data_IF_569825118344
#
_entry.id   IF_569825118344
#
_cell.length_a   1.000
_cell.length_b   1.000
_cell.length_c   1.000
_cell.angle_alpha   90.00
_cell.angle_beta   90.00
_cell.angle_gamma   90.00
#
_symmetry.space_group_name_H-M   'P 1'
#
loop_
_entity.id
_entity.type
_entity.pdbx_description
1 polymer ?
#
# COMPACT_ATOMS: atom_id res chain seq x y z
N UNK A 1 18.74 -1.63 8.22
CA UNK A 1 18.77 -0.59 7.92
C UNK A 1 18.71 -0.65 6.19
N UNK A 2 17.40 0.10 5.74
CA UNK A 2 17.26 0.44 4.07
C UNK A 2 18.40 1.11 3.68
N UNK A 3 18.69 0.80 2.85
CA UNK A 3 19.44 1.30 2.00
C UNK A 3 19.36 2.15 0.53
N UNK A 4 19.65 3.17 0.07
CA UNK A 4 19.23 4.05 -1.43
C UNK A 4 18.37 3.38 -2.11
N UNK A 5 18.88 2.11 -2.57
CA UNK A 5 18.69 1.16 -3.94
C UNK A 5 17.65 0.44 -3.10
N UNK A 6 17.18 0.05 -1.67
CA UNK A 6 16.25 -0.19 -1.20
C UNK A 6 14.87 0.34 -0.92
N UNK A 7 15.21 1.48 -0.74
CA UNK A 7 14.06 2.49 -0.91
C UNK A 7 13.96 3.10 -2.12
N UNK A 8 14.47 3.11 -2.95
CA UNK A 8 14.14 3.81 -4.38
C UNK A 8 13.01 2.19 -5.14
N UNK A 9 13.43 0.50 -4.46
CA UNK A 9 12.17 -0.49 -4.81
C UNK A 9 11.49 0.01 -4.49
N UNK A 10 11.05 0.29 -3.20
CA UNK A 10 9.53 -0.27 -2.65
C UNK A 10 8.89 1.17 -3.17
N UNK A 11 9.53 2.47 -3.31
CA UNK A 11 8.75 3.82 -3.50
C UNK A 11 8.60 3.85 -4.61
N UNK A 12 8.99 2.41 -5.90
CA UNK A 12 8.58 2.06 -7.33
C UNK A 12 7.06 1.56 -7.49
N UNK A 13 7.08 0.48 -6.02
CA UNK A 13 5.88 0.24 -6.09
C UNK A 13 5.19 1.36 -5.01
N UNK A 14 4.81 1.64 -4.35
CA UNK A 14 3.81 2.41 -3.74
C UNK A 14 3.65 3.60 -4.98
N UNK A 15 4.50 4.26 -5.42
CA UNK A 15 4.04 5.05 -6.62
C UNK A 15 3.05 4.51 -8.00
N UNK A 16 2.38 3.04 -8.08
CA UNK A 16 1.80 2.72 -8.65
C UNK A 16 0.63 2.65 -8.13
N UNK A 17 0.40 2.90 -6.57
CA UNK A 17 -1.19 2.95 -5.91
C UNK A 17 -0.91 4.35 -5.44
N UNK A 18 -0.03 5.62 -6.13
CA UNK A 18 -0.28 6.97 -5.80
C UNK A 18 -1.09 7.88 -6.43
N UNK A 19 -1.16 7.48 -7.85
CA UNK A 19 -2.06 8.32 -8.82
C UNK A 19 -3.61 7.36 -9.10
N UNK A 20 -3.86 6.45 -8.19
CA UNK A 20 -5.26 5.43 -8.80
C UNK A 20 -6.31 6.36 -7.98
N UNK A 21 -6.82 6.18 -9.67
CA UNK A 21 -8.23 6.50 -9.90
C UNK A 21 -9.20 5.81 -10.15
N UNK A 22 -10.34 5.77 -9.72
CA UNK A 22 -11.29 4.95 -10.08
C UNK A 22 -12.38 5.61 -11.14
N UNK A 23 -12.68 5.32 -12.07
CA UNK A 23 -13.63 5.81 -13.55
C UNK A 23 -14.83 5.68 -12.67
N UNK A 24 -15.66 6.76 -13.12
CA UNK A 24 -17.06 6.77 -12.33
C UNK A 24 -18.09 5.77 -13.48
N UNK A 25 -17.23 5.28 -14.17
CA UNK A 25 -17.98 4.48 -15.07
C UNK A 25 -17.72 2.66 -14.91
N UNK A 26 -16.95 2.76 -13.90
CA UNK A 26 -16.11 1.21 -13.24
C UNK A 26 -17.09 0.12 -12.91
N UNK A 27 -17.43 -0.98 -13.80
CA UNK A 27 -17.71 -2.30 -13.31
C UNK A 27 -16.58 -2.87 -12.75
N UNK A 28 -15.74 -2.89 -12.47
CA UNK A 28 -14.18 -3.71 -12.11
C UNK A 28 -14.15 -3.28 -10.48
N UNK A 29 -14.22 -3.94 -9.52
CA UNK A 29 -13.94 -3.79 -8.48
C UNK A 29 -12.27 -3.19 -8.20
N UNK A 30 -12.53 -2.24 -7.11
CA UNK A 30 -10.97 -0.90 -6.87
C UNK A 30 -9.77 -2.28 -6.83
N UNK A 31 -9.81 -3.26 -6.49
CA UNK A 31 -8.69 -4.23 -6.08
C UNK A 31 -8.55 -4.88 -7.11
N UNK A 32 -9.94 -5.36 -8.12
CA UNK A 32 -9.18 -6.05 -9.68
C UNK A 32 -8.64 -4.89 -10.05
N UNK A 33 -8.89 -3.97 -10.12
CA UNK A 33 -7.91 -2.65 -11.17
C UNK A 33 -6.85 -2.71 -10.70
N UNK A 34 -6.66 -2.45 -9.50
CA UNK A 34 -5.31 -2.47 -8.42
C UNK A 34 -4.49 -3.26 -8.89
N UNK A 35 -4.51 -4.73 -8.89
CA UNK A 35 -4.14 -6.20 -8.96
C UNK A 35 -3.92 -6.66 -9.94
N UNK A 36 -4.41 -5.52 -11.48
CA UNK A 36 -4.47 -5.69 -12.91
C UNK A 36 -3.20 -4.44 -13.26
N UNK A 37 -3.86 -3.56 -12.45
CA UNK A 37 -2.76 -1.91 -12.98
C UNK A 37 -1.23 -2.15 -12.52
N UNK A 38 -0.83 -3.20 -11.21
CA UNK A 38 0.27 -3.43 -10.78
C UNK A 38 1.14 -3.99 -12.42
N UNK A 39 0.57 -4.76 -13.39
CA UNK A 39 1.80 -5.19 -14.07
C UNK A 39 2.55 -3.76 -15.04
N UNK A 40 1.51 -2.96 -15.04
CA UNK A 40 2.44 -2.00 -16.18
C UNK A 40 3.23 -0.91 -15.14
N UNK A 41 3.31 -1.32 -14.10
CA UNK A 41 4.24 -0.46 -13.46
C UNK A 41 5.39 -1.13 -12.74
N UNK A 42 5.06 -2.93 -12.92
CA UNK A 42 6.15 -4.10 -12.74
C UNK A 42 6.44 -4.51 -14.45
N UNK A 43 6.17 -3.84 -15.44
CA UNK A 43 6.85 -3.74 -16.85
C UNK A 43 8.03 -2.79 -16.98
N UNK A 44 8.26 -2.12 -15.47
CA UNK A 44 9.78 -1.22 -15.04
C UNK A 44 10.64 -2.11 -14.46
N UNK A 45 10.33 -3.77 -14.27
CA UNK A 45 11.04 -4.58 -13.58
C UNK A 45 11.49 -5.47 -14.56
N UNK A 46 12.47 -6.41 -14.21
CA UNK A 46 13.31 -7.50 -15.47
C UNK A 46 12.28 -8.14 -16.02
N UNK A 47 11.03 -8.26 -16.35
CA UNK A 47 10.32 -9.13 -16.99
C UNK A 47 10.41 -9.01 -18.79
N UNK A 48 11.02 -7.20 -18.77
CA UNK A 48 11.47 -6.66 -20.12
C UNK A 48 12.39 -6.02 -20.35
N UNK A 49 13.86 -6.13 -19.46
CA UNK A 49 15.29 -5.57 -19.27
C UNK A 49 15.05 -4.06 -18.49
N UNK A 50 13.83 -4.36 -17.51
CA UNK A 50 13.76 -2.95 -16.73
C UNK A 50 14.68 -2.82 -15.86
N UNK A 51 14.80 -1.63 -14.82
CA UNK A 51 15.73 -0.48 -14.11
C UNK A 51 16.04 -1.85 -12.97
N UNK A 52 15.04 -2.47 -12.56
CA UNK A 52 14.87 -3.54 -11.09
C UNK A 52 14.63 -4.83 -11.35
N UNK A 53 15.51 -5.74 -10.78
CA UNK A 53 15.20 -7.36 -10.66
C UNK A 53 13.83 -7.32 -9.49
N UNK A 54 13.01 -8.62 -10.62
CA UNK A 54 11.91 -8.72 -9.31
C UNK A 54 12.57 -9.36 -8.44
N UNK A 55 13.98 -10.33 -8.13
CA UNK A 55 14.60 -10.89 -6.81
C UNK A 55 15.04 -9.97 -6.23
N UNK A 56 15.59 -8.80 -6.53
CA UNK A 56 15.50 -7.63 -5.97
C UNK A 56 14.72 -7.10 -5.13
N UNK A 57 13.19 -7.13 -5.57
CA UNK A 57 11.83 -6.62 -4.86
C UNK A 57 11.24 -7.19 -3.67
N UNK A 58 11.80 -8.76 -4.29
CA UNK A 58 11.52 -9.86 -3.17
C UNK A 58 12.14 -9.23 -1.81
N UNK A 59 13.44 -8.99 -1.54
CA UNK A 59 14.32 -9.19 -1.07
C UNK A 59 13.85 -7.69 -0.20
N UNK A 60 13.29 -6.47 -0.87
CA UNK A 60 13.00 -5.32 -0.40
C UNK A 60 11.89 -5.56 0.42
N UNK A 61 10.95 -6.12 -0.15
CA UNK A 61 9.38 -6.59 0.68
C UNK A 61 9.75 -7.32 1.88
N UNK A 62 10.71 -7.86 1.60
CA UNK A 62 10.66 -9.20 2.95
C UNK A 62 11.39 -8.13 3.85
N UNK A 63 12.43 -7.31 3.56
CA UNK A 63 12.83 -6.11 4.49
C UNK A 63 12.11 -5.53 4.89
N UNK A 64 10.96 -5.03 4.28
CA UNK A 64 10.14 -4.06 4.50
C UNK A 64 9.01 -4.59 5.59
N UNK A 65 8.31 -5.77 5.59
CA UNK A 65 7.69 -6.40 6.16
C UNK A 65 8.17 -6.40 7.37
N UNK A 66 9.24 -6.67 7.68
CA UNK A 66 10.06 -7.06 8.92
C UNK A 66 10.45 -5.56 9.78
N UNK A 67 10.39 -4.84 8.90
CA UNK A 67 10.62 -3.37 9.60
C UNK A 67 9.20 -3.04 10.25
N UNK A 68 10.34 -1.72 11.26
CA UNK A 68 9.05 -0.99 12.40
C UNK A 68 7.90 -0.32 11.12
N UNK A 69 6.59 0.06 12.06
CA UNK A 69 5.81 0.51 11.17
C UNK A 69 5.74 2.00 10.90
N UNK A 70 7.22 2.63 11.36
CA UNK A 70 7.62 3.91 11.31
C UNK A 70 8.11 3.86 10.44
N UNK A 71 8.89 2.83 9.26
CA UNK A 71 9.24 2.82 7.92
C UNK A 71 8.08 2.95 6.95
N UNK A 72 6.95 2.52 7.46
CA UNK A 72 5.12 2.20 6.55
C UNK A 72 4.85 3.90 6.65
N UNK A 73 4.80 4.62 7.82
CA UNK A 73 3.81 6.15 7.93
C UNK A 73 5.45 6.37 6.58
N UNK A 74 6.50 7.02 6.63
CA UNK A 74 6.97 7.27 6.30
C UNK A 74 6.94 7.74 4.46
N UNK A 75 6.29 6.40 3.96
CA UNK A 75 6.13 6.07 2.53
C UNK A 75 4.83 6.88 2.09
N UNK A 76 4.43 7.48 3.31
CA UNK A 76 3.17 8.81 2.25
C UNK A 76 3.57 9.93 3.46
N UNK A 77 4.80 10.46 3.87
CA UNK A 77 5.02 11.54 4.11
C UNK A 77 5.13 12.63 2.97
N UNK A 78 5.14 13.54 2.97
CA UNK A 78 5.70 14.42 2.16
C UNK A 78 6.92 14.76 1.62
N UNK A 79 7.66 14.16 2.58
CA UNK A 79 9.57 13.96 3.03
C UNK A 79 9.84 13.15 3.90
N UNK A 80 10.27 12.03 3.21
CA UNK A 80 10.95 10.57 3.80
C UNK A 80 11.67 11.15 5.27
N UNK A 81 12.32 12.24 5.16
CA UNK A 81 13.69 12.90 6.11
C UNK A 81 12.19 13.60 7.15
N UNK A 82 10.90 13.58 6.64
CA UNK A 82 9.87 14.09 8.09
C UNK A 82 10.53 13.51 9.49
N UNK A 83 10.57 14.57 10.32
CA UNK A 83 10.42 14.17 11.79
C UNK A 83 9.03 13.75 12.32
N UNK A 84 9.30 13.00 13.67
CA UNK A 84 8.37 12.57 13.93
C UNK A 84 6.86 13.70 14.84
N UNK A 85 6.00 13.82 15.25
CA UNK A 85 5.26 12.77 15.09
C UNK A 85 4.97 12.17 13.36
N UNK A 86 4.94 11.42 13.08
CA UNK A 86 4.91 11.02 11.45
C UNK A 86 3.63 11.09 11.14
N UNK A 87 2.46 10.16 11.65
CA UNK A 87 1.05 10.88 11.00
C UNK A 87 0.75 12.49 10.88
N UNK A 88 1.34 12.95 11.62
CA UNK A 88 0.54 14.40 11.43
C UNK A 88 1.65 15.08 9.84
N UNK A 89 2.91 14.49 9.66
CA UNK A 89 3.44 14.86 8.08
C UNK A 89 3.15 14.01 7.21
N UNK A 90 2.07 12.78 7.45
CA UNK A 90 1.68 12.64 5.57
C UNK A 90 1.50 13.66 4.57
N UNK A 91 1.47 12.99 3.44
CA UNK A 91 1.21 13.63 1.95
C UNK A 91 -0.55 13.99 2.27
N UNK A 92 -1.50 15.08 1.94
CA UNK A 92 -2.76 15.01 1.62
C UNK A 92 -3.07 13.90 0.86
N UNK A 93 -4.45 13.75 1.23
CA UNK A 93 -5.36 12.50 0.46
C UNK A 93 -5.19 11.93 -0.73
N UNK A 94 -5.24 13.57 -1.74
CA UNK A 94 -5.33 13.17 -3.07
C UNK A 94 -3.74 13.28 -3.44
N UNK A 95 -3.10 13.28 -2.75
CA UNK A 95 -1.62 13.55 -3.18
C UNK A 95 -0.86 12.53 -2.82
N UNK A 96 -1.45 11.48 -1.63
CA UNK A 96 -0.54 10.28 -1.04
C UNK A 96 -1.15 9.02 -1.66
N UNK A 97 -0.51 7.99 -1.23
CA UNK A 97 -1.19 6.85 -1.23
C UNK A 97 -2.10 6.17 -0.43
N UNK A 98 -2.59 7.06 0.84
CA UNK A 98 -3.63 6.62 1.16
C UNK A 98 -5.14 6.99 0.57
N UNK A 99 -5.37 7.77 -0.59
CA UNK A 99 -6.63 7.01 -1.07
C UNK A 99 -6.55 5.62 -1.77
N UNK A 100 -5.91 4.99 -2.60
CA UNK A 100 -5.62 3.77 -2.61
C UNK A 100 -5.92 2.98 -1.25
N UNK A 101 -5.22 2.49 -0.64
CA UNK A 101 -5.40 2.13 0.60
C UNK A 101 -6.77 2.06 1.73
N UNK A 102 -7.41 3.16 1.27
CA UNK A 102 -8.72 3.33 1.65
C UNK A 102 -9.38 2.57 1.03
N UNK A 103 -9.60 2.92 -0.35
CA UNK A 103 -10.78 2.08 -1.23
C UNK A 103 -10.47 0.47 -0.84
N UNK A 104 -8.88 0.03 -1.14
CA UNK A 104 -8.66 -1.35 -0.88
C UNK A 104 -9.02 -2.02 0.52
N UNK A 105 -9.04 -0.88 1.53
CA UNK A 105 -9.26 -1.57 2.89
C UNK A 105 -10.83 -1.82 2.69
N UNK A 106 -11.59 -0.62 2.56
CA UNK A 106 -13.28 -0.96 2.47
C UNK A 106 -13.57 -1.89 1.86
N UNK A 107 -13.09 -2.08 0.41
CA UNK A 107 -13.89 -3.44 -0.43
C UNK A 107 -13.23 -4.48 0.73
N UNK A 108 -11.65 -4.47 1.11
CA UNK A 108 -11.49 -6.10 1.56
C UNK A 108 -12.56 -6.68 2.44
N UNK A 109 -12.99 -5.64 3.26
CA UNK A 109 -13.42 -5.86 4.14
C UNK A 109 -15.03 -6.10 3.72
N UNK A 110 -15.36 -5.50 2.86
CA UNK A 110 -16.31 -5.46 2.51
C UNK A 110 -17.44 -4.37 3.15
N UNK A 111 -17.02 -3.38 3.84
CA UNK A 111 -17.37 -2.33 4.59
C UNK A 111 -18.67 -1.17 4.12
N UNK A 112 -18.56 -1.21 2.38
CA UNK A 112 -19.38 -0.47 1.63
C UNK A 112 -20.43 -1.01 1.58
N UNK A 113 -21.99 -0.29 1.72
CA UNK A 113 -23.31 -0.96 1.10
C UNK A 113 -23.34 -1.13 -0.67
N UNK A 114 -22.48 -0.26 -1.03
CA UNK A 114 -22.18 0.02 -2.67
C UNK A 114 -20.96 0.40 -2.82
N UNK A 115 -20.61 0.09 -4.45
CA UNK A 115 -19.36 0.53 -4.72
C UNK A 115 -18.86 1.93 -4.30
N UNK A 116 -18.01 2.31 -4.22
CA UNK A 116 -17.29 3.63 -3.87
C UNK A 116 -18.64 4.43 -2.82
N UNK A 117 -18.94 3.71 -1.62
CA UNK A 117 -19.54 4.40 -0.60
C UNK A 117 -18.86 5.35 0.03
N UNK A 118 -19.22 6.30 -0.13
CA UNK A 118 -18.30 7.59 0.19
C UNK A 118 -18.58 7.89 1.32
N UNK A 119 -19.36 7.03 2.71
CA UNK A 119 -19.42 7.42 3.87
C UNK A 119 -18.33 6.80 4.34
N UNK A 120 -18.11 5.78 4.15
CA UNK A 120 -16.90 4.86 4.73
C UNK A 120 -15.57 5.07 4.27
N UNK A 121 -15.66 5.71 2.76
CA UNK A 121 -14.49 6.27 2.43
C UNK A 121 -13.65 7.65 3.16
N UNK A 122 -15.12 8.33 3.25
CA UNK A 122 -14.58 9.32 4.25
C UNK A 122 -14.44 9.25 5.74
N UNK A 123 -15.17 7.81 6.30
CA UNK A 123 -14.82 7.46 7.35
C UNK A 123 -13.01 7.14 8.00
N UNK A 124 -12.86 5.91 6.74
CA UNK A 124 -11.63 5.11 7.22
C UNK A 124 -10.83 6.18 6.85
N UNK A 125 -10.56 7.20 5.80
CA UNK A 125 -9.66 8.12 5.63
C UNK A 125 -9.24 8.80 6.79
N UNK A 126 -10.21 9.21 7.54
CA UNK A 126 -10.24 10.12 8.55
C UNK A 126 -8.95 8.96 10.09
N UNK A 127 -8.78 8.07 9.52
CA UNK A 127 -8.96 6.47 10.35
C UNK A 127 -7.55 5.69 9.31
N UNK A 128 -6.82 5.98 8.47
CA UNK A 128 -5.64 5.77 8.11
C UNK A 128 -4.44 5.10 9.03
N UNK A 129 -4.12 4.47 8.35
CA UNK A 129 -2.92 3.37 8.99
C UNK A 129 -2.09 2.69 8.38
N UNK A 130 -0.57 2.40 8.56
CA UNK A 130 -0.29 1.92 7.11
C UNK A 130 -0.40 0.68 7.49
N UNK A 131 -0.82 -0.11 8.17
CA UNK A 131 -1.54 -1.20 7.89
C UNK A 131 -2.60 -1.53 7.06
N UNK A 132 -3.12 -0.22 6.47
CA UNK A 132 -3.55 -0.19 5.55
C UNK A 132 -3.04 -0.51 3.48
N UNK A 133 -1.79 -0.19 3.84
CA UNK A 133 -0.45 -0.04 3.21
C UNK A 133 0.18 -1.38 2.71
N UNK A 134 0.38 -1.44 4.42
CA UNK A 134 1.00 -3.44 3.95
C UNK A 134 0.10 -4.04 3.14
N UNK A 135 -1.34 -4.01 3.65
CA UNK A 135 -2.60 -4.77 3.12
C UNK A 135 -2.52 -4.60 1.73
N UNK A 136 -2.41 -3.51 1.39
CA UNK A 136 -2.65 -3.34 -0.14
C UNK A 136 -1.31 -3.52 -1.09
N UNK A 137 -0.54 -3.57 -0.56
CA UNK A 137 1.07 -4.36 -1.13
C UNK A 137 1.27 -5.43 -0.84
N UNK A 138 0.54 -6.52 -0.01
CA UNK A 138 0.71 -7.59 0.10
C UNK A 138 -0.26 -8.33 -1.20
N UNK A 139 -1.23 -7.90 -1.31
CA UNK A 139 -2.26 -8.29 -1.96
C UNK A 139 -2.15 -8.16 -3.45
N UNK A 140 -2.17 -6.82 -3.36
CA UNK A 140 -1.57 -6.06 -5.22
C UNK A 140 -0.01 -6.59 -5.30
N UNK A 141 0.48 -6.64 -4.46
CA UNK A 141 2.15 -6.88 -4.98
C UNK A 141 2.53 -8.37 -4.98
N UNK A 142 3.03 -8.54 -3.47
CA UNK A 142 3.35 -10.16 -3.25
C UNK A 142 2.41 -11.09 -3.89
N UNK A 143 1.05 -11.24 -3.00
CA UNK A 143 0.27 -12.52 -3.54
C UNK A 143 0.34 -12.61 -4.99
N UNK A 144 0.92 -11.82 -5.83
CA UNK A 144 0.49 -11.29 -7.68
C UNK A 144 2.19 -12.03 -7.98
N UNK A 145 2.94 -11.58 -7.78
CA UNK A 145 4.02 -12.14 -8.02
C UNK A 145 5.06 -13.06 -7.42
N UNK A 146 4.68 -13.81 -6.59
CA UNK A 146 5.24 -14.84 -5.35
C UNK A 146 3.75 -15.60 -4.90
N UNK A 147 3.06 -16.14 -6.24
CA UNK A 147 1.70 -16.81 -5.65
C UNK A 147 1.68 -17.89 -4.78
N UNK A 148 1.02 -17.78 -3.74
CA UNK A 148 1.34 -18.98 -3.10
C UNK A 148 2.45 -19.24 -1.88
N UNK A 149 3.09 -18.10 -2.22
CA UNK A 149 4.52 -17.94 -0.95
C UNK A 149 3.78 -17.60 0.35
N UNK A 150 4.56 -17.07 1.26
CA UNK A 150 4.27 -17.25 2.46
C UNK A 150 5.31 -15.55 2.81
N UNK A 151 4.80 -14.76 3.18
CA UNK A 151 5.09 -13.39 3.47
C UNK A 151 5.61 -13.68 5.07
N UNK A 152 6.69 -13.89 5.55
CA UNK A 152 7.08 -14.13 7.21
C UNK A 152 6.98 -12.50 7.60
N UNK A 153 6.66 -12.80 9.01
CA UNK A 153 6.56 -11.55 9.99
C UNK A 153 5.07 -10.30 9.56
N UNK A 154 4.09 -10.64 8.35
CA UNK A 154 3.17 -10.27 8.38
C UNK A 154 2.20 -11.77 8.83
N UNK A 155 0.80 -10.77 9.52
CA UNK A 155 -0.17 -11.41 9.92
C UNK A 155 -1.14 -10.26 9.04
N UNK A 156 -2.00 -11.32 7.83
CA UNK A 156 -3.22 -10.41 6.97
C UNK A 156 -4.29 -10.32 8.55
N UNK A 157 -4.25 -8.78 8.34
CA UNK A 157 -5.66 -8.16 9.60
C UNK A 157 -7.06 -8.99 9.64
N UNK A 158 -7.48 -9.73 10.47
CA UNK A 158 -8.64 -10.24 10.27
C UNK A 158 -10.11 -9.16 10.71
N UNK A 159 -9.81 -8.30 10.93
CA UNK A 159 -11.10 -6.94 10.59
C UNK A 159 -10.48 -6.03 10.53
N UNK A 160 -11.12 -4.79 10.04
CA UNK A 160 -11.51 -3.22 9.33
C UNK A 160 -11.15 -2.59 11.01
N UNK A 161 -11.08 -2.80 11.96
CA UNK A 161 -10.83 -1.79 13.16
C UNK A 161 -9.23 -1.68 13.69
N UNK A 162 -8.84 -0.15 13.03
CA UNK A 162 -7.83 0.29 13.48
C UNK A 162 -7.63 0.82 14.42
N UNK A 163 -8.22 1.12 15.31
CA UNK A 163 -7.92 1.35 16.49
C UNK A 163 -7.63 0.09 17.54
N UNK A 164 -7.31 -0.91 17.08
CA UNK A 164 -6.84 -2.29 17.20
C UNK A 164 -4.73 -1.89 17.18
N UNK A 165 -4.67 -1.09 15.94
CA UNK A 165 -3.37 -1.05 15.88
C UNK A 165 -2.72 0.34 16.46
N UNK A 166 -3.62 0.91 17.34
CA UNK A 166 -3.28 2.45 18.16
C UNK A 166 -1.60 2.51 18.75
N UNK A 167 -0.93 3.44 17.75
CA UNK A 167 -0.74 4.91 18.20
C UNK A 167 0.18 4.91 19.17
N UNK A 168 0.23 4.36 20.06
CA UNK A 168 1.69 5.01 21.54
C UNK A 168 2.25 3.72 21.64
N UNK A 169 3.86 4.18 21.29
CA UNK A 169 4.73 3.34 22.55
C UNK A 169 5.26 5.12 23.03
#
# INVERSE_FOLDING_TARGET
>A
MFDSKKLEIIYWVILAFRDYYVPGECEETPMGMMQEGIDDYLQGFDIQGGRFRIADLKEVLLCAYQSDIELWWRFNCCNFNAKPPLHEAQEEDDQGVQRACVFFWVEYFGLGKEFMDREKLAEYRDKYHPEMLKLLVKCCVWDVLFPGETLPGYTVPTSADTSSFDYTA
#
